data_IF_427047957297
#
_entry.id   IF_427047957297
#
_cell.length_a   1.000
_cell.length_b   1.000
_cell.length_c   1.000
_cell.angle_alpha   90.00
_cell.angle_beta   90.00
_cell.angle_gamma   90.00
#
_symmetry.space_group_name_H-M   'P 1'
#
loop_
_entity.id
_entity.type
_entity.pdbx_description
1 polymer ?
#
# COMPACT_ATOMS: atom_id res chain seq x y z
N UNK A 1 40.91 -12.84 2.50
CA UNK A 1 39.92 -11.82 2.60
C UNK A 1 38.91 -11.71 1.49
N UNK A 2 37.68 -12.43 1.73
CA UNK A 2 36.63 -12.43 0.29
C UNK A 2 35.25 -12.93 1.26
N UNK A 3 34.52 -11.59 1.50
CA UNK A 3 33.53 -12.04 2.50
C UNK A 3 32.25 -12.47 1.50
N UNK A 4 32.01 -13.63 0.51
CA UNK A 4 31.04 -13.33 -0.16
C UNK A 4 29.59 -13.03 0.77
N UNK A 5 29.04 -11.78 0.59
CA UNK A 5 28.12 -11.25 1.11
C UNK A 5 26.57 -12.02 0.67
N UNK A 6 26.32 -13.17 1.37
CA UNK A 6 24.55 -13.92 0.98
C UNK A 6 23.86 -12.33 1.25
N UNK A 7 23.16 -11.82 0.18
CA UNK A 7 22.19 -10.92 -0.18
C UNK A 7 21.24 -11.47 0.33
N UNK A 8 21.28 -10.46 1.89
CA UNK A 8 20.02 -11.04 2.90
C UNK A 8 18.38 -11.71 2.30
N UNK A 9 18.15 -12.35 2.65
CA UNK A 9 16.38 -12.70 2.54
C UNK A 9 15.28 -11.40 2.76
N UNK A 10 14.75 -10.90 1.89
CA UNK A 10 13.46 -10.35 1.76
C UNK A 10 13.39 -9.93 2.81
N UNK A 11 13.73 -8.69 3.31
CA UNK A 11 13.78 -8.29 4.52
C UNK A 11 12.13 -8.32 4.90
N UNK A 12 11.47 -9.12 5.98
CA UNK A 12 10.44 -9.13 6.11
C UNK A 12 9.32 -8.03 6.21
N UNK A 13 8.27 -8.12 4.94
CA UNK A 13 7.77 -6.18 5.34
C UNK A 13 6.78 -6.27 6.32
N UNK A 14 7.35 -5.21 7.01
CA UNK A 14 7.06 -4.64 7.80
C UNK A 14 5.24 -4.50 8.03
N UNK A 15 4.51 -5.67 8.73
CA UNK A 15 2.93 -4.68 9.12
C UNK A 15 2.84 -3.62 9.33
N UNK A 16 1.64 -3.07 8.75
CA UNK A 16 1.11 -1.59 8.62
C UNK A 16 0.15 -1.76 9.74
N UNK A 17 0.32 -0.98 10.77
CA UNK A 17 -0.07 -0.83 12.11
C UNK A 17 -1.63 -0.76 11.82
N UNK A 18 -2.71 -0.84 12.65
CA UNK A 18 -4.33 -0.46 12.65
C UNK A 18 -4.19 0.84 12.75
N UNK A 19 -3.28 1.44 13.27
CA UNK A 19 -3.59 3.18 13.92
C UNK A 19 -2.88 3.78 13.02
N UNK A 20 -1.85 3.40 11.86
CA UNK A 20 -1.66 3.90 11.00
C UNK A 20 -2.24 3.26 9.15
N UNK A 21 -2.91 2.23 9.18
CA UNK A 21 -4.12 2.34 8.53
C UNK A 21 -5.54 3.01 8.81
N UNK A 22 -5.70 3.31 10.14
CA UNK A 22 -6.92 4.07 10.49
C UNK A 22 -6.69 5.44 10.06
N UNK A 23 -5.36 5.47 10.23
CA UNK A 23 -5.06 7.49 9.76
C UNK A 23 -4.91 7.86 8.16
N UNK A 24 -4.19 6.38 7.32
CA UNK A 24 -4.13 6.90 6.18
C UNK A 24 -5.69 6.82 5.62
N UNK A 25 -6.80 6.10 6.04
CA UNK A 25 -8.03 5.89 5.62
C UNK A 25 -8.57 7.31 6.19
N UNK A 26 -8.22 7.69 7.12
CA UNK A 26 -9.18 9.00 7.68
C UNK A 26 -8.52 10.03 6.56
N UNK A 27 -7.30 10.07 6.30
CA UNK A 27 -6.37 11.52 5.65
C UNK A 27 -7.12 11.12 4.03
N UNK A 28 -7.62 9.80 3.51
CA UNK A 28 -8.26 10.00 2.05
C UNK A 28 -9.73 10.11 2.15
N UNK A 29 -10.56 10.44 2.88
CA UNK A 29 -11.86 10.73 3.34
C UNK A 29 -12.75 9.17 3.69
N UNK A 30 -12.01 8.09 3.48
CA UNK A 30 -12.36 6.72 3.23
C UNK A 30 -12.64 6.92 1.59
N UNK A 31 -11.69 7.14 1.07
CA UNK A 31 -12.19 7.06 -1.26
C UNK A 31 -10.58 6.93 -1.41
N UNK A 32 -11.13 5.93 -2.13
CA UNK A 32 -9.67 5.25 -3.47
C UNK A 32 -9.52 6.95 -3.64
N UNK A 33 -8.00 6.58 -3.54
CA UNK A 33 -7.17 8.09 -3.73
C UNK A 33 -7.27 8.61 -5.91
N UNK A 34 -7.46 7.06 -6.67
CA UNK A 34 -7.22 6.95 -7.82
C UNK A 34 -8.73 6.78 -8.77
N UNK A 35 -9.62 6.81 -8.07
CA UNK A 35 -10.94 6.89 -8.75
C UNK A 35 -12.09 7.48 -7.93
N UNK A 36 -11.84 7.64 -6.45
CA UNK A 36 -13.21 8.15 -5.74
C UNK A 36 -14.01 7.50 -5.56
N UNK A 37 -13.86 6.16 -5.66
CA UNK A 37 -14.86 4.97 -5.10
C UNK A 37 -15.00 4.93 -3.16
N UNK A 38 -15.85 5.19 -2.80
CA UNK A 38 -16.02 5.01 -1.11
C UNK A 38 -17.18 3.79 -0.97
N UNK A 39 -16.66 3.00 -0.07
CA UNK A 39 -18.15 2.64 0.92
C UNK A 39 -19.18 3.54 1.21
N UNK A 40 -19.27 4.35 1.51
CA UNK A 40 -19.93 5.44 1.89
C UNK A 40 -21.10 5.42 0.35
N UNK A 41 -20.49 4.82 -0.55
CA UNK A 41 -21.42 5.71 -1.41
C UNK A 41 -21.88 3.96 -2.08
N UNK A 42 -20.96 3.01 -2.09
CA UNK A 42 -20.95 1.85 -2.47
C UNK A 42 -21.10 0.48 -1.46
N UNK A 43 -21.49 0.00 -0.75
CA UNK A 43 -21.11 -0.74 0.29
C UNK A 43 -20.10 -1.96 -0.50
N UNK A 44 -19.92 -2.41 -1.95
CA UNK A 44 -19.31 -3.63 -2.51
C UNK A 44 -17.98 -2.96 -2.41
N UNK A 45 -17.78 -1.50 -2.43
CA UNK A 45 -16.42 -0.93 -2.44
C UNK A 45 -15.70 -1.51 -1.11
N UNK A 46 -13.95 -1.79 -1.48
CA UNK A 46 -13.77 -2.73 -0.67
C UNK A 46 -12.41 -1.93 -0.90
N UNK A 47 -11.77 -1.10 0.24
CA UNK A 47 -10.62 -0.46 0.39
C UNK A 47 -9.53 -1.20 0.85
N UNK A 48 -8.33 -0.61 0.51
CA UNK A 48 -6.70 -1.40 1.08
C UNK A 48 -6.02 -0.24 1.04
N UNK A 49 -4.97 -0.92 2.03
CA UNK A 49 -4.21 0.59 1.91
C UNK A 49 -2.56 -0.39 1.16
N UNK A 50 -2.28 0.68 0.27
CA UNK A 50 -1.27 -0.12 -0.62
C UNK A 50 0.26 0.67 -0.78
N UNK A 51 1.08 0.59 -1.04
CA UNK A 51 2.50 1.01 -1.02
C UNK A 51 2.22 2.48 -2.51
N UNK A 52 2.46 3.73 -2.46
CA UNK A 52 2.70 4.44 -3.89
C UNK A 52 4.19 3.85 -4.48
N UNK A 53 5.16 3.63 -3.71
CA UNK A 53 6.33 2.82 -4.20
C UNK A 53 6.32 1.54 -3.48
N UNK A 54 6.72 0.46 -4.02
CA UNK A 54 6.73 -0.78 -3.82
C UNK A 54 7.80 -1.17 -2.75
N UNK A 55 7.40 -1.54 -1.56
CA UNK A 55 8.71 -2.51 -1.07
C UNK A 55 10.01 -3.05 -1.41
N UNK A 56 9.32 -3.67 -2.65
CA UNK A 56 10.64 -4.76 -3.72
C UNK A 56 10.99 -2.85 -4.24
N UNK A 57 11.14 -1.84 -4.14
CA UNK A 57 11.71 -0.80 -5.03
C UNK A 57 12.29 -0.13 -3.72
N UNK A 58 12.17 -0.38 -2.36
CA UNK A 58 12.61 0.57 -1.33
C UNK A 58 11.28 1.57 -0.67
N UNK A 59 10.26 1.05 -0.95
CA UNK A 59 9.03 1.86 -0.23
C UNK A 59 8.96 1.56 1.40
N UNK A 60 8.60 2.39 1.61
CA UNK A 60 8.17 2.32 3.68
C UNK A 60 6.92 2.46 3.69
N UNK A 61 6.80 2.01 4.95
CA UNK A 61 5.43 2.22 5.46
C UNK A 61 5.14 3.79 6.31
N UNK A 62 6.08 4.72 5.72
CA UNK A 62 5.69 5.79 5.79
C UNK A 62 4.14 6.14 5.42
N UNK A 63 3.62 7.32 6.21
CA UNK A 63 2.15 7.35 5.71
C UNK A 63 2.22 8.30 4.43
N UNK A 64 2.99 9.40 3.93
CA UNK A 64 3.07 9.57 2.58
C UNK A 64 3.02 8.60 1.60
N UNK A 65 3.69 7.35 1.77
CA UNK A 65 3.96 6.25 1.13
C UNK A 65 2.60 5.45 0.88
N UNK A 66 1.95 5.48 1.47
CA UNK A 66 0.78 5.05 1.42
C UNK A 66 -0.42 5.50 0.66
N UNK A 67 -1.21 4.80 0.22
CA UNK A 67 -2.39 5.28 -0.56
C UNK A 67 -3.51 4.11 -0.05
N UNK A 68 -4.97 5.14 -0.09
CA UNK A 68 -5.84 4.23 0.23
C UNK A 68 -6.70 3.89 -1.49
N UNK A 69 -6.54 2.32 -2.02
CA UNK A 69 -6.78 1.92 -3.34
C UNK A 69 -8.14 0.93 -2.52
N UNK A 70 -9.07 1.45 -3.75
CA UNK A 70 -10.18 0.52 -3.95
C UNK A 70 -9.58 -1.06 -4.50
N UNK A 71 -10.38 -2.24 -4.45
CA UNK A 71 -9.49 -3.47 -4.84
C UNK A 71 -9.21 -3.39 -6.23
N UNK A 72 -10.21 -2.71 -7.46
CA UNK A 72 -10.31 -2.85 -8.63
C UNK A 72 -8.81 -1.68 -9.30
N UNK A 73 -8.43 -0.81 -8.40
CA UNK A 73 -7.36 0.02 -8.92
C UNK A 73 -6.25 -0.40 -7.96
N UNK A 74 -6.06 -1.06 -7.15
CA UNK A 74 -4.81 -1.76 -6.20
C UNK A 74 -4.39 -2.71 -7.03
N UNK A 75 -5.64 -3.83 -7.68
CA UNK A 75 -5.40 -4.75 -8.70
C UNK A 75 -4.87 -4.39 -10.12
N UNK A 76 -4.99 -2.85 -10.54
CA UNK A 76 -4.56 -2.57 -12.14
C UNK A 76 -3.17 -2.33 -11.94
N UNK A 77 -2.93 -1.25 -10.43
CA UNK A 77 -1.81 -0.91 -9.75
C UNK A 77 -0.32 -2.10 -9.70
N UNK A 78 -0.97 -3.54 -9.19
CA UNK A 78 0.18 -4.56 -9.36
C UNK A 78 -0.02 -5.26 -10.76
N UNK A 79 -0.75 -5.22 -11.98
CA UNK A 79 -0.47 -5.36 -13.28
C UNK A 79 0.58 -4.30 -13.62
N UNK A 80 0.28 -3.19 -13.57
CA UNK A 80 1.09 -2.66 -14.47
C UNK A 80 2.35 -2.46 -13.55
N UNK A 81 3.25 -2.61 -12.36
CA UNK A 81 4.60 -3.29 -11.90
C UNK A 81 5.11 -3.76 -12.64
N UNK A 82 5.76 -3.67 -13.64
CA UNK A 82 6.57 -4.59 -14.39
C UNK A 82 8.44 -4.19 -13.61
#
# INVERSE_FOLDING_TARGET
MSETRRVDRQAARQPISKSLREQVLKRDHYCCTNCEASPLLDKKVKLEIDHVMPVSRGGTNDPHNLQTLCHNCNKQKKASLI
#
